data_IF_654291537432
#
_entry.id   IF_654291537432
#
_cell.length_a   1.000
_cell.length_b   1.000
_cell.length_c   1.000
_cell.angle_alpha   90.00
_cell.angle_beta   90.00
_cell.angle_gamma   90.00
#
_symmetry.space_group_name_H-M   'P 1'
#
loop_
_entity.id
_entity.type
_entity.pdbx_description
1 polymer ?
#
# COMPACT_ATOMS: atom_id res chain seq x y z
N UNK A 1 14.82 -30.01 40.35
CA UNK A 1 14.80 -30.71 39.71
C UNK A 1 14.17 -30.49 38.32
N UNK A 2 15.02 -30.77 37.35
CA UNK A 2 13.81 -30.35 35.68
C UNK A 2 12.88 -30.94 35.84
N UNK A 3 11.43 -29.83 35.59
CA UNK A 3 10.33 -30.72 35.02
C UNK A 3 10.02 -31.34 33.84
N UNK A 4 10.08 -33.05 33.95
CA UNK A 4 9.34 -33.34 32.96
C UNK A 4 8.00 -33.42 32.25
N UNK A 5 8.29 -32.87 31.18
CA UNK A 5 7.06 -32.59 30.34
C UNK A 5 6.50 -34.18 30.07
N UNK A 6 6.01 -34.86 30.79
CA UNK A 6 5.49 -35.84 30.57
C UNK A 6 3.83 -36.21 30.09
N UNK A 7 3.61 -37.06 29.38
CA UNK A 7 1.95 -36.79 28.56
C UNK A 7 1.07 -37.47 29.69
N UNK A 8 1.45 -38.04 30.76
CA UNK A 8 0.58 -38.25 31.73
C UNK A 8 0.18 -36.93 32.68
N UNK A 9 1.82 -36.38 32.99
CA UNK A 9 1.55 -35.24 33.82
C UNK A 9 0.90 -34.16 32.72
N UNK A 10 1.05 -33.95 31.70
CA UNK A 10 0.41 -32.61 30.80
C UNK A 10 -1.15 -33.20 30.85
N UNK A 11 -1.59 -34.08 29.94
CA UNK A 11 -2.98 -35.29 30.41
C UNK A 11 -3.79 -34.93 31.33
N UNK A 12 -3.00 -34.43 32.59
CA UNK A 12 -3.76 -34.95 34.30
C UNK A 12 -3.79 -33.32 34.39
N UNK A 13 -3.14 -32.14 34.00
CA UNK A 13 -4.00 -30.75 34.19
C UNK A 13 -4.48 -30.31 33.15
N UNK A 14 -4.22 -30.66 32.26
CA UNK A 14 -4.82 -29.80 31.05
C UNK A 14 -6.32 -30.65 30.98
N UNK A 15 -6.58 -31.49 31.75
CA UNK A 15 -8.03 -31.95 31.82
C UNK A 15 -9.00 -30.75 32.90
N UNK A 16 -7.99 -30.42 33.93
CA UNK A 16 -8.11 -29.60 35.12
C UNK A 16 -8.28 -27.95 34.96
N UNK A 17 -7.45 -27.49 33.90
CA UNK A 17 -6.64 -25.80 33.66
C UNK A 17 -7.74 -25.58 32.49
N UNK A 18 -7.89 -24.55 33.14
CA UNK A 18 -8.86 -23.29 31.70
C UNK A 18 -7.69 -22.57 30.72
N UNK A 19 -6.71 -23.09 31.05
CA UNK A 19 -5.81 -21.81 30.16
C UNK A 19 -4.19 -23.09 30.52
N UNK A 20 -3.37 -22.22 28.90
CA UNK A 20 -1.93 -22.59 29.06
C UNK A 20 -1.70 -21.51 30.27
N UNK A 21 -1.92 -20.59 30.83
CA UNK A 21 -1.31 -19.63 31.69
C UNK A 21 -1.13 -20.52 33.19
N UNK A 22 -2.72 -21.19 33.50
CA UNK A 22 -3.20 -21.96 34.29
C UNK A 22 -2.09 -23.39 34.38
N UNK A 23 -1.61 -23.77 33.26
CA UNK A 23 -1.45 -25.20 33.03
C UNK A 23 0.03 -24.83 33.39
N UNK A 24 0.60 -23.63 32.96
CA UNK A 24 2.58 -22.98 33.15
C UNK A 24 2.01 -22.84 35.06
N UNK A 25 1.22 -21.84 35.41
CA UNK A 25 1.65 -21.93 36.63
C UNK A 25 1.06 -23.74 37.92
N UNK A 26 0.17 -24.54 37.12
CA UNK A 26 -0.01 -25.95 37.93
C UNK A 26 1.57 -26.50 37.15
N UNK A 27 2.18 -26.15 36.67
CA UNK A 27 3.56 -26.57 36.78
C UNK A 27 4.95 -26.32 37.19
N UNK A 28 4.06 -24.87 37.90
CA UNK A 28 5.57 -23.82 38.70
C UNK A 28 6.57 -23.49 37.88
N UNK A 29 5.82 -23.07 36.70
CA UNK A 29 6.35 -21.90 35.60
C UNK A 29 5.62 -20.48 35.69
N UNK A 30 6.01 -19.39 35.69
CA UNK A 30 5.71 -18.19 35.56
C UNK A 30 5.18 -17.93 34.16
N UNK A 31 3.82 -17.74 33.63
CA UNK A 31 3.52 -17.61 32.18
C UNK A 31 4.42 -16.48 31.32
N UNK A 32 4.93 -17.04 30.24
CA UNK A 32 5.63 -16.01 29.36
C UNK A 32 5.29 -17.02 27.61
N UNK A 33 6.01 -15.96 26.90
CA UNK A 33 5.95 -16.13 25.34
C UNK A 33 6.40 -17.38 25.24
N UNK A 34 7.43 -17.78 25.58
CA UNK A 34 8.42 -18.72 24.72
C UNK A 34 7.79 -19.88 25.51
N UNK A 35 7.71 -20.32 26.86
CA UNK A 35 7.23 -21.03 27.35
C UNK A 35 5.57 -21.77 27.26
N UNK A 36 4.67 -20.68 26.71
CA UNK A 36 3.35 -21.06 26.01
C UNK A 36 3.74 -21.77 24.75
N UNK A 37 4.89 -21.03 23.91
CA UNK A 37 5.15 -21.47 22.78
C UNK A 37 5.01 -22.74 22.71
N UNK A 38 6.72 -23.39 23.78
CA UNK A 38 7.10 -24.72 24.11
C UNK A 38 5.73 -25.46 24.81
N UNK A 39 4.96 -24.98 25.77
CA UNK A 39 4.09 -26.00 26.28
C UNK A 39 2.98 -26.32 24.88
N UNK A 40 2.13 -25.70 24.08
CA UNK A 40 1.53 -25.91 22.96
C UNK A 40 1.89 -26.83 21.70
N UNK A 41 3.83 -26.77 21.71
CA UNK A 41 4.01 -27.93 20.65
C UNK A 41 4.43 -28.86 21.43
N UNK A 42 4.45 -29.23 22.51
CA UNK A 42 4.09 -30.48 23.86
C UNK A 42 2.90 -31.26 23.68
N UNK A 43 1.71 -30.13 24.06
CA UNK A 43 0.71 -30.60 23.82
C UNK A 43 0.23 -31.21 22.54
N UNK A 44 0.74 -30.57 20.99
CA UNK A 44 0.14 -31.41 20.02
C UNK A 44 0.63 -32.19 19.59
N UNK A 45 2.33 -32.61 20.46
CA UNK A 45 3.06 -34.19 20.00
C UNK A 45 2.39 -34.72 20.82
N UNK A 46 1.73 -34.99 21.88
CA UNK A 46 1.18 -35.93 22.74
C UNK A 46 -0.58 -35.79 22.46
N UNK A 47 -0.97 -35.36 21.34
CA UNK A 47 -2.10 -34.82 20.89
C UNK A 47 -3.45 -34.74 22.27
N UNK A 48 -2.84 -33.94 23.33
CA UNK A 48 -3.67 -33.80 24.13
C UNK A 48 -4.85 -32.85 24.05
N UNK A 49 -6.22 -32.97 24.26
CA UNK A 49 -7.42 -32.15 23.72
C UNK A 49 -6.97 -31.08 25.06
N UNK A 50 -7.43 -29.56 24.35
CA UNK A 50 -7.26 -28.67 24.82
C UNK A 50 -8.05 -27.84 24.37
N UNK A 51 -8.97 -28.44 23.36
CA UNK A 51 -10.45 -27.71 23.20
C UNK A 51 -11.56 -26.62 23.90
N UNK A 52 -11.55 -27.16 25.07
CA UNK A 52 -11.82 -26.59 26.03
C UNK A 52 -11.18 -25.11 26.59
N UNK A 53 -10.19 -24.80 26.59
CA UNK A 53 -9.16 -24.03 27.11
C UNK A 53 -9.81 -22.38 26.63
N UNK A 54 -9.65 -21.75 27.43
CA UNK A 54 -10.75 -20.19 26.98
C UNK A 54 -9.10 -19.84 25.67
N UNK A 55 -9.67 -19.38 24.88
CA UNK A 55 -8.47 -18.40 23.76
C UNK A 55 -8.05 -17.20 24.76
N UNK A 56 -6.74 -16.98 24.77
CA UNK A 56 -5.73 -16.40 25.62
C UNK A 56 -5.49 -15.11 25.01
N UNK A 57 -6.06 -14.21 25.44
CA UNK A 57 -5.30 -12.39 25.01
C UNK A 57 -5.93 -11.71 23.66
N UNK A 58 -7.26 -12.10 23.49
CA UNK A 58 -8.02 -11.47 22.83
C UNK A 58 -8.66 -10.38 23.63
N UNK A 59 -8.40 -8.87 23.71
CA UNK A 59 -9.32 -7.56 24.46
C UNK A 59 -10.25 -7.69 23.83
N UNK A 60 -10.17 -8.09 22.39
CA UNK A 60 -11.84 -7.76 21.61
C UNK A 60 -12.68 -9.03 21.80
N UNK A 61 -13.38 -9.22 22.96
CA UNK A 61 -14.50 -9.89 23.09
C UNK A 61 -15.72 -9.78 22.10
N UNK A 62 -16.47 -10.81 22.33
CA UNK A 62 -17.50 -10.51 21.46
C UNK A 62 -18.95 -9.36 21.24
N UNK A 63 -18.87 -9.10 22.89
CA UNK A 63 -19.31 -8.45 23.41
C UNK A 63 -19.04 -7.05 23.14
N UNK A 64 -17.80 -7.00 23.60
CA UNK A 64 -17.30 -5.80 23.27
C UNK A 64 -17.22 -5.17 21.77
N UNK A 65 -16.93 -6.06 20.75
CA UNK A 65 -17.36 -5.57 19.25
C UNK A 65 -18.65 -5.52 18.55
N UNK A 66 -19.61 -6.28 19.60
CA UNK A 66 -20.81 -6.25 18.77
C UNK A 66 -21.37 -4.71 19.17
N UNK A 67 -21.23 -4.40 20.39
CA UNK A 67 -21.37 -2.59 20.98
C UNK A 67 -20.76 -1.79 20.29
N UNK A 68 -19.28 -1.93 19.89
CA UNK A 68 -18.76 -1.19 19.11
C UNK A 68 -19.35 -1.24 17.34
N UNK A 69 -19.71 -2.38 17.05
CA UNK A 69 -20.15 -2.23 15.49
C UNK A 69 -21.39 -2.15 15.32
N UNK A 70 -22.48 -2.19 16.21
CA UNK A 70 -23.79 -1.42 16.68
C UNK A 70 -24.12 0.11 16.43
N UNK A 71 -22.87 0.78 17.58
CA UNK A 71 -22.76 2.03 16.89
C UNK A 71 -21.88 2.78 16.01
N UNK A 72 -21.00 1.71 15.43
CA UNK A 72 -20.59 2.56 14.27
C UNK A 72 -20.98 2.25 12.67
N UNK A 73 -20.80 2.86 11.39
CA UNK A 73 -20.75 2.68 10.33
C UNK A 73 -19.91 2.24 9.73
N UNK A 74 -18.92 2.00 10.09
CA UNK A 74 -17.36 1.60 9.04
C UNK A 74 -16.22 1.00 10.61
N UNK A 75 -15.33 0.20 9.67
CA UNK A 75 -14.13 -0.27 10.67
C UNK A 75 -13.31 0.65 11.72
N UNK A 76 -12.96 1.81 10.60
CA UNK A 76 -12.67 3.05 11.06
C UNK A 76 -12.79 3.77 12.57
N UNK A 77 -14.69 3.77 12.14
CA UNK A 77 -15.41 3.72 13.39
C UNK A 77 -15.43 3.39 14.43
N UNK A 78 -15.16 1.69 14.47
CA UNK A 78 -14.94 0.58 15.73
C UNK A 78 -13.79 1.02 16.21
N UNK A 79 -12.53 1.15 15.32
CA UNK A 79 -11.43 1.91 15.65
C UNK A 79 -11.49 2.76 16.65
N UNK A 80 -12.08 3.57 16.30
CA UNK A 80 -12.31 5.02 16.85
C UNK A 80 -13.20 4.92 18.62
N UNK A 81 -14.10 3.86 18.39
CA UNK A 81 -14.85 4.18 19.45
C UNK A 81 -14.39 2.80 20.43
N UNK A 82 -13.30 2.20 19.90
CA UNK A 82 -12.43 1.18 20.72
C UNK A 82 -10.93 2.21 21.25
N UNK A 83 -10.87 3.62 21.20
CA UNK A 83 -9.48 4.30 21.62
C UNK A 83 -8.36 3.87 20.94
N UNK A 84 -8.51 2.95 19.92
CA UNK A 84 -7.45 2.65 19.38
C UNK A 84 -6.50 3.40 18.00
N UNK A 85 -5.38 3.22 17.96
CA UNK A 85 -4.65 4.15 17.10
C UNK A 85 -5.54 3.93 15.73
N UNK A 86 -5.51 5.12 15.08
CA UNK A 86 -6.46 4.90 13.47
C UNK A 86 -4.69 4.73 12.48
N UNK A 87 -5.24 3.26 12.21
CA UNK A 87 -3.61 3.05 11.37
C UNK A 87 -4.47 1.47 10.78
N UNK A 88 -4.39 1.18 9.39
CA UNK A 88 -4.47 0.57 8.76
C UNK A 88 -4.40 -1.07 9.13
N UNK A 89 -2.96 -1.32 9.61
CA UNK A 89 -2.91 -2.56 10.56
C UNK A 89 -4.13 -2.84 11.49
N UNK A 90 -4.29 -1.60 12.52
CA UNK A 90 -5.17 -2.02 13.33
C UNK A 90 -6.64 -2.19 12.67
N UNK A 91 -6.79 -1.78 11.69
CA UNK A 91 -8.18 -1.59 11.18
C UNK A 91 -8.33 -3.17 10.57
N UNK A 92 -7.36 -3.52 9.94
CA UNK A 92 -7.80 -4.99 9.60
C UNK A 92 -7.40 -6.07 10.53
N UNK A 93 -6.79 -5.70 11.89
CA UNK A 93 -6.90 -6.97 12.61
C UNK A 93 -8.17 -6.97 13.08
N UNK A 94 -8.66 -5.94 14.02
CA UNK A 94 -10.16 -5.85 14.41
C UNK A 94 -10.82 -6.51 13.34
N UNK A 95 -11.10 -5.85 11.97
CA UNK A 95 -11.98 -6.32 10.48
C UNK A 95 -12.00 -8.11 10.73
N UNK A 96 -11.02 -8.33 10.66
CA UNK A 96 -10.29 -10.23 11.00
C UNK A 96 -11.49 -10.48 12.22
N UNK A 97 -11.26 -9.93 13.44
CA UNK A 97 -12.04 -10.56 14.54
C UNK A 97 -13.36 -10.20 14.61
N UNK A 98 -13.67 -9.34 14.07
CA UNK A 98 -15.45 -8.84 13.62
C UNK A 98 -15.78 -9.99 12.98
N UNK A 99 -15.12 -10.38 12.01
CA UNK A 99 -15.59 -11.41 10.43
C UNK A 99 -15.48 -12.99 11.23
N UNK A 100 -14.22 -13.38 12.39
CA UNK A 100 -14.31 -14.53 12.99
C UNK A 100 -15.26 -14.73 13.95
N UNK A 101 -15.93 -13.35 14.65
CA UNK A 101 -16.97 -13.82 15.71
C UNK A 101 -18.17 -13.66 15.04
N UNK A 102 -18.07 -13.49 13.85
CA UNK A 102 -20.03 -13.49 12.87
C UNK A 102 -20.45 -12.74 13.27
N UNK A 103 -19.97 -11.33 13.65
CA UNK A 103 -20.74 -10.06 14.16
C UNK A 103 -21.06 -9.47 12.39
N UNK A 104 -22.67 -9.16 12.40
CA UNK A 104 -23.28 -8.57 11.05
C UNK A 104 -22.63 -7.22 11.00
N UNK A 105 -21.81 -6.50 9.69
CA UNK A 105 -21.89 -5.19 9.51
C UNK A 105 -22.19 -4.56 8.22
N UNK A 106 -23.72 -4.94 8.01
CA UNK A 106 -24.24 -5.28 6.79
C UNK A 106 -24.56 -3.69 6.41
N UNK A 107 -24.84 -3.25 7.66
CA UNK A 107 -24.75 -1.84 7.56
C UNK A 107 -23.63 -0.73 7.86
N UNK A 108 -22.80 -1.09 7.48
CA UNK A 108 -21.26 -0.45 6.74
C UNK A 108 -21.46 -0.01 5.51
N UNK A 109 -21.22 1.57 5.77
CA UNK A 109 -21.63 2.04 4.46
C UNK A 109 -19.95 2.22 3.17
N UNK A 110 -18.83 1.81 3.87
CA UNK A 110 -17.72 1.01 2.79
C UNK A 110 -17.27 2.09 2.53
N UNK A 111 -17.15 1.71 0.85
CA UNK A 111 -16.98 2.46 0.14
C UNK A 111 -18.30 2.91 -0.97
N UNK A 112 -19.23 2.60 -0.65
CA UNK A 112 -20.34 3.18 -0.90
C UNK A 112 -20.08 4.43 -1.62
N UNK A 113 -19.98 5.43 -0.76
CA UNK A 113 -19.93 7.14 -1.47
C UNK A 113 -18.97 7.30 -2.41
N UNK A 114 -18.32 6.22 -2.54
CA UNK A 114 -17.32 6.18 -3.86
C UNK A 114 -17.76 5.28 -4.97
N UNK A 115 -18.91 4.56 -4.36
CA UNK A 115 -19.54 3.29 -5.74
C UNK A 115 -20.17 4.36 -6.79
N UNK A 116 -19.49 4.01 -8.23
CA UNK A 116 -19.88 5.15 -9.31
C UNK A 116 -19.59 5.93 -9.50
N UNK A 117 -18.64 7.29 -8.71
CA UNK A 117 -18.07 7.96 -8.86
C UNK A 117 -16.65 7.85 -9.48
N UNK A 118 -16.14 7.71 -10.78
CA UNK A 118 -14.92 7.72 -11.58
C UNK A 118 -14.48 8.70 -11.65
N UNK A 119 -13.31 9.45 -10.94
CA UNK A 119 -12.93 10.40 -11.22
C UNK A 119 -12.15 10.31 -12.65
N UNK A 120 -12.28 10.92 -13.67
CA UNK A 120 -11.34 11.33 -14.71
C UNK A 120 -9.94 10.94 -14.60
N UNK A 121 -9.52 9.73 -14.94
CA UNK A 121 -8.50 9.27 -14.54
C UNK A 121 -7.22 9.63 -15.60
N UNK A 122 -8.02 10.30 -16.44
CA UNK A 122 -6.65 11.01 -17.49
C UNK A 122 -6.99 12.67 -17.38
N UNK A 123 -5.84 13.90 -17.51
CA UNK A 123 -5.75 14.92 -17.77
C UNK A 123 -6.04 14.88 -19.09
N UNK A 124 -6.97 15.16 -19.85
CA UNK A 124 -7.03 15.66 -21.68
C UNK A 124 -5.35 16.52 -21.89
N UNK A 125 -5.18 15.73 -23.31
CA UNK A 125 -3.71 16.30 -24.06
C UNK A 125 -3.80 18.08 -23.68
N UNK A 126 -4.97 18.59 -24.26
CA UNK A 126 -5.06 20.02 -24.01
C UNK A 126 -5.03 20.85 -22.72
N UNK A 127 -5.07 19.87 -21.85
CA UNK A 127 -5.03 20.54 -20.46
C UNK A 127 -3.31 20.12 -19.76
N UNK A 128 -2.71 19.44 -20.29
CA UNK A 128 -1.33 18.89 -20.27
C UNK A 128 -0.28 19.84 -21.11
N UNK A 129 -0.43 19.66 -22.67
CA UNK A 129 0.33 20.56 -23.18
C UNK A 129 0.18 22.35 -23.48
N UNK A 130 0.59 22.50 -22.41
CA UNK A 130 0.42 23.97 -21.76
C UNK A 130 1.72 24.43 -21.44
N UNK A 131 1.41 26.10 -21.48
CA UNK A 131 2.37 26.17 -20.32
C UNK A 131 2.09 26.20 -18.70
N UNK A 132 3.07 25.88 -18.12
CA UNK A 132 2.81 25.37 -16.78
C UNK A 132 2.76 26.65 -15.55
N UNK A 133 2.21 26.88 -14.83
CA UNK A 133 2.23 28.29 -14.16
C UNK A 133 3.55 28.27 -13.21
N UNK A 134 3.93 29.35 -12.60
CA UNK A 134 4.96 29.18 -11.33
C UNK A 134 4.83 28.15 -10.14
N UNK A 135 6.03 27.38 -10.07
CA UNK A 135 5.79 26.43 -8.31
C UNK A 135 4.80 25.06 -9.18
N UNK A 136 4.70 25.09 -10.32
CA UNK A 136 3.76 23.40 -10.94
C UNK A 136 4.89 22.38 -10.67
N UNK A 137 4.58 21.44 -10.95
CA UNK A 137 5.27 20.27 -10.67
C UNK A 137 5.61 19.92 -12.11
N UNK A 138 6.68 19.13 -12.39
CA UNK A 138 6.89 18.53 -13.91
C UNK A 138 6.30 17.85 -14.27
N UNK A 139 5.80 17.53 -15.23
CA UNK A 139 5.15 16.43 -15.91
C UNK A 139 5.82 15.11 -16.17
N UNK A 140 5.98 13.96 -15.94
CA UNK A 140 6.68 13.27 -16.65
C UNK A 140 7.05 13.04 -17.85
N UNK A 141 7.40 13.28 -18.86
CA UNK A 141 8.18 12.76 -20.27
C UNK A 141 6.93 11.90 -21.15
N UNK A 142 6.74 10.90 -20.10
CA UNK A 142 5.71 9.65 -20.95
C UNK A 142 4.40 10.28 -21.03
N UNK A 143 3.85 10.96 -20.03
CA UNK A 143 2.83 11.70 -20.15
C UNK A 143 2.39 12.89 -21.44
N UNK A 144 3.64 13.74 -21.29
CA UNK A 144 3.56 14.58 -22.38
C UNK A 144 3.78 13.71 -23.72
N UNK A 145 4.24 12.84 -24.20
CA UNK A 145 4.33 11.58 -25.27
C UNK A 145 3.12 11.19 -25.57
N UNK A 146 2.88 10.69 -24.21
CA UNK A 146 0.82 9.49 -24.83
C UNK A 146 0.18 10.92 -25.05
N UNK A 147 0.31 12.43 -24.71
CA UNK A 147 -0.72 13.64 -25.25
C UNK A 147 -0.34 13.83 -26.36
N UNK A 148 1.09 13.96 -26.90
CA UNK A 148 1.41 14.42 -28.38
C UNK A 148 0.68 13.51 -28.98
N UNK A 149 0.53 11.76 -29.12
CA UNK A 149 0.26 11.01 -29.72
C UNK A 149 -1.33 11.11 -29.95
N UNK A 150 -1.69 11.54 -28.82
CA UNK A 150 -3.45 11.92 -29.00
C UNK A 150 -3.68 12.90 -29.88
N UNK A 151 -2.33 13.95 -30.11
CA UNK A 151 -2.73 14.69 -31.27
C UNK A 151 -2.23 14.42 -32.22
N UNK A 152 -2.22 12.99 -32.30
CA UNK A 152 -1.65 12.73 -33.85
C UNK A 152 -0.36 12.86 -34.29
N UNK A 153 0.84 13.55 -33.53
CA UNK A 153 2.30 13.69 -33.33
C UNK A 153 2.43 11.93 -33.66
N UNK A 154 3.69 11.97 -35.05
CA UNK A 154 4.03 10.12 -35.43
C UNK A 154 5.27 10.39 -33.71
N UNK A 155 5.57 9.15 -33.35
CA UNK A 155 6.58 8.46 -32.47
C UNK A 155 7.72 8.05 -33.03
N UNK A 156 8.48 9.55 -34.30
CA UNK A 156 9.41 9.65 -35.01
C UNK A 156 10.44 10.31 -33.99
N UNK A 157 11.80 10.45 -34.25
CA UNK A 157 12.75 10.78 -34.07
C UNK A 157 12.84 12.07 -34.93
N UNK A 158 12.64 13.05 -34.07
CA UNK A 158 12.39 14.78 -35.67
C UNK A 158 13.42 14.74 -36.08
N UNK A 159 14.53 14.42 -35.38
CA UNK A 159 16.16 15.10 -36.09
C UNK A 159 16.60 13.60 -37.21
N UNK A 160 16.17 12.47 -36.74
CA UNK A 160 17.06 11.43 -37.21
C UNK A 160 16.20 10.52 -38.26
N UNK A 161 14.30 10.74 -37.96
CA UNK A 161 13.73 9.56 -37.77
C UNK A 161 13.39 8.23 -37.47
N UNK A 162 14.30 8.10 -36.86
CA UNK A 162 13.95 7.24 -36.08
C UNK A 162 13.64 6.76 -34.99
N UNK A 163 12.27 5.36 -35.26
CA UNK A 163 10.87 5.32 -34.73
C UNK A 163 11.40 4.75 -32.86
N UNK A 164 10.32 3.79 -32.73
CA UNK A 164 10.12 3.48 -31.15
C UNK A 164 10.90 2.29 -30.99
N UNK A 165 11.64 1.84 -32.03
CA UNK A 165 12.10 0.46 -32.42
C UNK A 165 13.84 0.57 -32.57
N UNK A 166 14.81 -0.02 -31.80
CA UNK A 166 16.29 0.03 -31.94
C UNK A 166 16.66 -1.66 -31.89
N UNK A 167 17.05 -2.10 -33.03
CA UNK A 167 17.49 -3.50 -33.53
C UNK A 167 15.73 -4.52 -32.92
N UNK A 168 15.40 -4.40 -33.19
CA UNK A 168 14.21 -5.66 -32.54
C UNK A 168 13.71 -5.42 -31.53
N UNK A 169 13.84 -4.06 -31.19
CA UNK A 169 13.65 -4.45 -29.07
C UNK A 169 12.47 -2.55 -29.05
N UNK A 170 11.99 -2.58 -28.37
CA UNK A 170 11.21 -1.11 -28.19
C UNK A 170 12.45 -0.44 -27.26
N UNK A 171 12.27 0.85 -27.94
CA UNK A 171 13.04 2.30 -27.71
C UNK A 171 12.14 3.46 -27.10
N UNK A 172 12.27 4.32 -25.93
CA UNK A 172 11.65 5.23 -25.81
C UNK A 172 12.07 6.67 -26.71
N UNK A 173 11.56 7.13 -27.19
CA UNK A 173 11.65 7.95 -27.59
C UNK A 173 11.32 9.37 -26.11
N UNK A 174 12.25 10.06 -26.38
CA UNK A 174 12.87 11.29 -25.20
C UNK A 174 11.70 12.50 -25.19
N UNK A 175 11.12 13.41 -24.50
CA UNK A 175 10.66 14.56 -24.98
C UNK A 175 11.43 15.17 -24.71
N UNK A 176 12.08 16.28 -25.38
CA UNK A 176 12.75 17.26 -25.49
C UNK A 176 12.67 18.58 -25.92
N UNK A 177 12.57 19.70 -25.09
CA UNK A 177 11.62 20.99 -25.02
C UNK A 177 13.01 22.07 -25.52
N UNK A 178 12.49 22.40 -27.09
CA UNK A 178 12.79 23.04 -27.62
C UNK A 178 13.74 24.42 -26.87
N UNK A 179 13.17 25.28 -26.19
CA UNK A 179 13.89 26.30 -25.66
C UNK A 179 14.45 25.91 -24.22
N UNK A 180 14.20 24.41 -23.82
CA UNK A 180 14.76 24.04 -22.17
C UNK A 180 13.98 24.25 -21.76
N UNK A 181 12.88 25.06 -21.60
CA UNK A 181 11.95 25.53 -20.32
C UNK A 181 11.23 24.30 -20.28
N UNK A 182 11.32 23.77 -19.02
CA UNK A 182 10.25 22.05 -18.45
C UNK A 182 8.85 22.65 -18.71
N UNK A 183 9.01 23.91 -18.69
CA UNK A 183 7.31 24.55 -17.83
C UNK A 183 6.52 24.17 -19.20
N UNK A 184 7.01 24.95 -20.23
CA UNK A 184 6.54 24.96 -21.60
C UNK A 184 6.34 23.84 -22.33
N UNK A 185 4.97 23.18 -22.14
CA UNK A 185 4.52 22.00 -22.75
C UNK A 185 3.94 22.08 -23.83
N UNK A 186 3.71 23.20 -24.67
CA UNK A 186 2.90 23.31 -25.65
C UNK A 186 3.56 22.68 -26.83
N UNK A 187 2.81 22.18 -27.74
CA UNK A 187 2.73 21.13 -28.84
C UNK A 187 4.23 21.68 -29.82
N UNK A 188 4.10 23.05 -30.11
CA UNK A 188 5.28 23.75 -30.70
C UNK A 188 6.87 24.19 -30.12
N UNK A 189 6.63 23.81 -28.69
CA UNK A 189 8.65 23.50 -28.30
C UNK A 189 9.01 22.36 -27.87
N UNK A 190 7.59 21.50 -28.05
CA UNK A 190 8.02 20.20 -27.81
C UNK A 190 8.43 18.96 -28.93
N UNK A 191 9.75 18.26 -29.00
CA UNK A 191 10.30 17.33 -29.90
C UNK A 191 10.41 16.04 -29.04
N UNK A 192 9.95 15.06 -30.08
CA UNK A 192 10.52 13.52 -30.26
C UNK A 192 11.93 13.32 -30.38
N UNK A 193 12.92 12.98 -29.71
CA UNK A 193 13.71 12.78 -30.12
C UNK A 193 14.57 11.51 -29.45
N UNK A 194 15.26 10.45 -30.36
CA UNK A 194 15.64 9.02 -29.75
C UNK A 194 16.96 9.80 -28.86
N UNK A 195 17.40 8.67 -28.28
CA UNK A 195 18.26 8.99 -27.24
C UNK A 195 19.87 9.58 -27.57
N UNK A 196 20.11 8.88 -28.74
CA UNK A 196 21.44 9.46 -29.27
C UNK A 196 21.29 10.93 -29.36
N UNK A 197 20.12 11.35 -30.33
CA UNK A 197 20.05 12.45 -31.13
C UNK A 197 20.02 13.77 -29.58
N UNK A 198 18.41 13.56 -28.66
CA UNK A 198 18.95 14.01 -27.50
C UNK A 198 20.03 14.59 -26.99
N UNK A 199 21.37 13.20 -26.90
CA UNK A 199 21.87 13.49 -25.99
C UNK A 199 23.04 14.64 -26.56
N UNK A 200 23.12 14.83 -27.69
CA UNK A 200 23.78 15.99 -28.55
C UNK A 200 23.17 17.35 -28.30
N UNK A 201 21.67 17.57 -27.60
CA UNK A 201 21.04 18.70 -27.72
C UNK A 201 22.45 19.75 -26.73
N UNK A 202 21.94 20.93 -27.29
CA UNK A 202 22.30 21.66 -25.84
C UNK A 202 21.86 21.83 -24.85
N UNK A 203 20.81 21.53 -24.64
CA UNK A 203 19.52 21.12 -23.54
C UNK A 203 19.82 20.48 -22.59
N UNK A 204 20.63 19.23 -23.22
CA UNK A 204 20.85 17.75 -22.88
C UNK A 204 21.71 18.03 -21.07
N UNK A 205 20.07 17.00 -20.12
CA UNK A 205 21.35 16.93 -18.47
C UNK A 205 20.84 18.31 -18.53
N UNK A 206 20.86 18.95 -18.87
CA UNK A 206 20.77 20.42 -17.89
C UNK A 206 22.40 21.47 -18.36
N UNK A 207 22.85 21.15 -20.05
CA UNK A 207 23.78 21.85 -20.01
C UNK A 207 23.53 23.32 -20.42
N UNK A 208 22.22 24.09 -20.63
CA UNK A 208 21.75 24.79 -20.40
C UNK A 208 21.57 26.07 -18.92
N UNK A 209 21.98 25.08 -17.80
CA UNK A 209 21.56 25.74 -16.32
C UNK A 209 22.08 27.36 -16.62
N UNK A 210 23.22 27.11 -16.86
CA UNK A 210 23.78 28.64 -16.96
C UNK A 210 23.60 29.13 -17.89
N UNK A 211 22.84 29.19 -18.66
CA UNK A 211 22.24 30.56 -19.65
C UNK A 211 20.85 30.95 -19.57
N UNK A 212 20.13 30.55 -18.34
CA UNK A 212 18.82 31.26 -18.62
C UNK A 212 18.49 32.48 -18.11
N UNK A 213 18.16 33.32 -18.58
CA UNK A 213 18.20 34.81 -18.17
C UNK A 213 17.59 34.72 -16.61
N UNK A 214 17.87 35.56 -15.78
CA UNK A 214 17.06 36.18 -14.74
C UNK A 214 15.70 36.26 -15.03
N UNK A 215 14.46 36.09 -14.25
CA UNK A 215 13.38 36.49 -14.73
C UNK A 215 13.16 38.38 -14.37
N UNK A 216 12.90 38.83 -15.30
CA UNK A 216 12.91 40.47 -15.33
C UNK A 216 11.61 40.79 -14.66
N UNK A 217 12.04 41.20 -13.75
CA UNK A 217 10.48 41.49 -12.32
C UNK A 217 9.53 42.27 -13.35
#
# INVERSE_FOLDING_TARGET
>A
MPVEYTRELLSTIAATAASLDEMLTALGREPNRDRRKYLRRKLTEYRIDTSHFRPTGSVYTRELLQEAVSVSHSVAGVVRYLGQRQAGGTQAHIGRRIKALGIDTSHFNGQAHARGRRLPTRIPAEQLLVQRPWGAKRIPGSRIRSALAELGRPELCEDCGTGPEWRGRPMTLEVDHINGDWSDNRPDNLRLLCPNCHAITATYCGRNKNKRPRPVD
#
